data_IF_758788192568
#
_entry.id   IF_758788192568
#
_cell.length_a   1.000
_cell.length_b   1.000
_cell.length_c   1.000
_cell.angle_alpha   90.00
_cell.angle_beta   90.00
_cell.angle_gamma   90.00
#
_symmetry.space_group_name_H-M   'P 1'
#
loop_
_entity.id
_entity.type
_entity.pdbx_description
1 polymer ?
#
# COMPACT_ATOMS: atom_id res chain seq x y z
N UNK A 1 0.67 -13.72 -8.86
CA UNK A 1 0.84 -12.30 -7.93
C UNK A 1 -0.37 -11.86 -8.27
N UNK A 2 -1.19 -11.38 -7.19
CA UNK A 2 -1.80 -10.31 -7.12
C UNK A 2 -1.36 -9.14 -6.44
N UNK A 3 -1.91 -7.53 -6.96
CA UNK A 3 -1.35 -6.58 -6.64
C UNK A 3 -2.87 -5.87 -5.40
N UNK A 4 -2.38 -5.22 -4.45
CA UNK A 4 -3.17 -4.30 -4.08
C UNK A 4 -2.65 -3.20 -3.61
N UNK A 5 -3.59 -2.43 -3.52
CA UNK A 5 -3.22 -0.50 -2.61
C UNK A 5 -3.56 -0.63 -1.33
N UNK A 6 -2.91 -0.59 -0.48
CA UNK A 6 -3.11 -0.65 0.66
C UNK A 6 -3.17 0.83 1.55
N UNK A 7 -4.02 1.42 1.76
CA UNK A 7 -3.77 2.87 2.08
C UNK A 7 -3.59 3.18 3.99
N UNK A 8 -2.44 3.81 3.95
CA UNK A 8 -2.25 4.16 5.37
C UNK A 8 -3.19 5.44 5.77
N UNK A 9 -3.36 5.93 6.78
CA UNK A 9 -3.97 6.87 7.77
C UNK A 9 -3.14 8.22 7.22
N UNK A 10 -3.29 9.55 7.27
CA UNK A 10 -2.31 10.83 7.46
C UNK A 10 -1.51 10.66 8.99
N UNK A 11 -2.17 10.11 9.52
CA UNK A 11 -1.15 9.87 11.13
C UNK A 11 0.32 9.22 10.51
N UNK A 12 0.00 7.74 10.32
CA UNK A 12 0.78 6.47 10.23
C UNK A 12 1.85 7.25 8.75
N UNK A 13 0.89 7.59 7.81
CA UNK A 13 1.98 8.23 6.88
C UNK A 13 3.03 9.22 7.28
N UNK A 14 3.01 10.24 8.12
CA UNK A 14 3.58 11.26 8.65
C UNK A 14 4.64 10.53 9.72
N UNK A 15 4.52 9.70 10.94
CA UNK A 15 5.48 8.81 11.48
C UNK A 15 6.36 8.26 10.40
N UNK A 16 6.19 7.25 9.60
CA UNK A 16 6.64 6.62 8.67
C UNK A 16 7.66 7.85 8.07
N UNK A 17 7.00 8.51 7.51
CA UNK A 17 7.98 10.06 6.89
C UNK A 17 8.71 10.52 7.66
N UNK A 18 8.79 10.36 9.07
CA UNK A 18 9.80 11.52 9.75
C UNK A 18 10.72 10.65 10.52
N UNK A 19 10.69 9.24 10.35
CA UNK A 19 11.25 7.54 11.26
C UNK A 19 12.79 7.85 10.80
N UNK A 20 13.73 7.59 11.50
CA UNK A 20 15.25 7.59 11.27
C UNK A 20 15.34 6.30 11.42
N UNK A 21 14.68 5.40 12.32
CA UNK A 21 15.15 3.79 12.41
C UNK A 21 15.14 3.09 10.96
N UNK A 22 15.76 2.20 11.18
CA UNK A 22 15.81 1.11 9.59
C UNK A 22 14.18 0.23 9.35
N UNK A 23 13.44 0.04 10.45
CA UNK A 23 12.47 -0.25 10.18
C UNK A 23 11.22 1.14 9.76
N UNK A 24 11.78 2.29 10.12
CA UNK A 24 10.59 3.19 9.57
C UNK A 24 11.28 3.70 7.73
N UNK A 25 12.37 3.30 7.78
CA UNK A 25 13.22 3.50 6.36
C UNK A 25 12.79 2.68 5.66
N UNK A 26 12.66 1.42 5.66
CA UNK A 26 12.06 0.61 4.92
C UNK A 26 10.99 0.07 5.63
N UNK A 27 9.93 -0.27 3.82
CA UNK A 27 8.70 -1.18 4.08
C UNK A 27 8.67 -2.58 4.76
N UNK A 28 8.99 -2.96 5.58
CA UNK A 28 9.27 -4.44 6.66
C UNK A 28 8.12 -4.88 6.59
N UNK A 29 7.01 -3.89 7.09
CA UNK A 29 5.34 -4.63 7.19
C UNK A 29 4.47 -3.36 7.05
N UNK A 30 3.28 -3.96 6.46
CA UNK A 30 1.99 -3.32 6.81
C UNK A 30 0.83 -4.39 8.40
N UNK A 31 -0.18 -3.76 9.08
CA UNK A 31 -0.83 -4.15 9.28
C UNK A 31 -2.22 -3.63 9.18
N UNK A 32 -3.45 -4.44 9.17
CA UNK A 32 -4.64 -4.20 9.42
C UNK A 32 -5.83 -5.74 9.86
N UNK A 33 -6.71 -5.41 10.05
CA UNK A 33 -8.00 -6.42 10.46
C UNK A 33 -8.66 -6.92 9.42
N UNK A 34 -7.92 -7.07 8.16
CA UNK A 34 -8.64 -6.65 6.53
C UNK A 34 -8.14 -7.45 5.83
N UNK A 35 -6.78 -8.38 6.27
CA UNK A 35 -5.68 -8.71 4.96
C UNK A 35 -6.26 -10.04 4.60
N UNK A 36 -6.72 -11.15 5.61
CA UNK A 36 -7.03 -12.55 5.52
C UNK A 36 -8.52 -12.00 4.74
N UNK A 37 -9.13 -11.74 5.54
CA UNK A 37 -10.55 -11.21 5.14
C UNK A 37 -10.39 -10.63 3.26
N UNK A 38 -9.53 -10.15 2.88
CA UNK A 38 -9.78 -9.78 1.41
C UNK A 38 -8.97 -11.04 0.48
N UNK A 39 -8.12 -11.85 1.33
CA UNK A 39 -7.83 -13.02 0.50
C UNK A 39 -6.21 -12.83 0.30
N UNK A 40 -5.51 -11.67 1.20
CA UNK A 40 -4.23 -11.68 0.71
C UNK A 40 -3.47 -12.58 1.42
N UNK A 41 -2.31 -12.86 0.51
CA UNK A 41 -1.27 -14.50 0.80
C UNK A 41 0.24 -13.91 0.22
N UNK A 42 0.51 -14.91 0.57
CA UNK A 42 2.06 -14.96 0.27
C UNK A 42 2.43 -14.94 -1.16
N UNK A 43 3.21 -13.97 -1.58
CA UNK A 43 3.64 -14.09 -2.97
C UNK A 43 2.62 -12.51 -3.31
N UNK A 44 1.91 -12.45 -3.38
CA UNK A 44 1.19 -10.61 -3.40
C UNK A 44 1.71 -9.31 -3.07
N UNK A 45 1.66 -8.37 -3.97
CA UNK A 45 2.29 -6.89 -3.45
C UNK A 45 1.28 -6.27 -2.89
N UNK A 46 1.62 -5.51 -1.78
CA UNK A 46 0.53 -4.50 -1.14
C UNK A 46 1.37 -3.14 -1.59
N UNK A 47 1.18 -2.66 -2.57
CA UNK A 47 1.40 -1.07 -2.68
C UNK A 47 0.94 -0.40 -1.53
N UNK A 48 1.71 0.48 -0.95
CA UNK A 48 1.47 1.12 0.41
C UNK A 48 1.47 2.23 0.00
N UNK A 49 0.34 3.35 0.24
CA UNK A 49 -0.61 4.71 -0.66
C UNK A 49 -0.85 5.55 0.68
N UNK A 50 -0.77 6.79 0.34
CA UNK A 50 -1.85 8.20 1.30
C UNK A 50 -2.91 8.81 0.18
N UNK A 51 -3.32 9.42 0.59
CA UNK A 51 -4.52 10.19 -0.32
C UNK A 51 -4.56 11.66 0.98
N UNK A 52 -3.83 12.80 0.61
CA UNK A 52 -3.84 14.24 0.63
C UNK A 52 -3.52 15.27 -0.17
N UNK A 53 -4.90 15.56 0.82
CA UNK A 53 -5.36 17.23 -0.52
C UNK A 53 -6.09 16.52 -1.68
N UNK A 54 -6.22 15.42 -1.87
CA UNK A 54 -6.88 15.05 -3.26
C UNK A 54 -5.79 14.45 -4.09
N UNK A 55 -4.69 14.25 -3.94
CA UNK A 55 -3.13 13.50 -4.18
C UNK A 55 -2.50 12.23 -3.46
N UNK A 56 -2.71 11.71 -4.79
CA UNK A 56 -2.35 10.05 -4.07
C UNK A 56 -0.53 9.91 -4.53
N UNK A 57 -0.45 9.90 -2.85
CA UNK A 57 0.85 9.70 -2.86
C UNK A 57 1.29 8.09 -2.60
N UNK A 58 2.57 7.37 -3.12
CA UNK A 58 3.04 6.34 -3.32
C UNK A 58 4.67 6.03 -2.28
N UNK A 59 3.85 5.42 -1.23
CA UNK A 59 5.30 5.03 -0.68
C UNK A 59 6.47 4.12 -0.98
N UNK A 60 5.62 3.05 -2.11
CA UNK A 60 6.60 1.79 -2.48
C UNK A 60 5.71 0.54 -2.56
N UNK A 61 6.15 -0.29 -2.43
CA UNK A 61 4.99 -1.96 -2.02
C UNK A 61 5.85 -2.72 -1.35
N UNK A 62 5.44 -3.68 -0.48
CA UNK A 62 5.44 -5.01 0.09
C UNK A 62 5.60 -5.79 -0.52
N UNK A 63 6.17 -6.71 -1.03
CA UNK A 63 6.23 -8.32 -1.76
C UNK A 63 5.83 -8.88 -0.62
N UNK A 64 5.06 -9.95 -0.08
CA UNK A 64 4.11 -10.40 1.47
C UNK A 64 5.09 -11.88 1.08
N UNK A 65 5.95 -11.91 2.19
CA UNK A 65 6.25 -13.23 3.05
C UNK A 65 5.44 -14.13 3.30
N UNK A 66 4.72 -12.97 4.34
CA UNK A 66 3.44 -13.98 5.33
C UNK A 66 2.71 -13.10 5.52
N UNK A 67 1.41 -13.49 6.10
CA UNK A 67 0.70 -12.68 6.66
C UNK A 67 0.65 -13.40 8.13
N UNK A 68 0.74 -12.60 9.06
CA UNK A 68 0.77 -13.19 10.54
C UNK A 68 0.14 -12.65 11.32
N UNK A 69 0.05 -12.99 12.73
CA UNK A 69 -0.37 -12.36 14.15
C UNK A 69 0.50 -11.41 14.44
N UNK A 70 0.15 -10.78 15.73
CA UNK A 70 1.40 -9.79 16.22
C UNK A 70 2.48 -10.79 17.07
N UNK A 71 1.90 -11.53 17.69
CA UNK A 71 3.26 -12.13 18.14
C UNK A 71 4.64 -13.04 16.95
N UNK A 72 3.72 -13.71 16.63
CA UNK A 72 4.88 -13.76 14.78
C UNK A 72 5.29 -13.01 14.58
N UNK A 73 4.60 -11.49 14.29
CA UNK A 73 4.96 -10.60 13.79
C UNK A 73 6.16 -9.76 14.67
N UNK A 74 6.19 -10.12 15.90
CA UNK A 74 7.04 -9.88 16.66
C UNK A 74 8.50 -10.22 16.83
N UNK A 75 8.09 -11.82 16.49
CA UNK A 75 9.26 -12.38 16.68
C UNK A 75 10.19 -12.21 15.76
N UNK A 76 9.24 -12.32 14.29
CA UNK A 76 10.01 -11.70 12.45
C UNK A 76 10.75 -10.46 12.26
N UNK A 77 10.10 -9.60 13.11
CA UNK A 77 10.58 -8.11 12.59
C UNK A 77 11.69 -7.76 14.26
N UNK A 78 11.48 -8.39 15.28
CA UNK A 78 12.82 -8.07 16.26
C UNK A 78 11.93 -6.77 17.02
N UNK A 79 10.57 -6.84 17.00
CA UNK A 79 9.92 -5.48 17.59
C UNK A 79 8.96 -5.84 18.65
N UNK A 80 8.94 -5.60 20.17
CA UNK A 80 8.29 -6.43 21.24
C UNK A 80 6.77 -5.51 20.51
N UNK A 81 5.78 -7.02 20.64
CA UNK A 81 4.07 -6.46 20.54
C UNK A 81 3.36 -5.29 20.87
N UNK A 82 3.76 -4.95 21.92
CA UNK A 82 3.74 -3.39 22.39
C UNK A 82 3.67 -1.91 21.87
N UNK A 83 5.14 -2.33 21.00
CA UNK A 83 5.44 -0.98 19.85
C UNK A 83 4.85 -1.83 18.75
N UNK A 84 3.86 -2.57 18.26
CA UNK A 84 3.40 -3.30 16.87
C UNK A 84 2.46 -2.49 16.75
N UNK A 85 2.19 -2.02 15.77
CA UNK A 85 0.42 -0.97 15.59
C UNK A 85 -0.73 -1.94 15.60
N UNK A 86 -1.37 -1.66 16.71
CA UNK A 86 -1.98 -2.93 17.22
C UNK A 86 -3.47 -3.36 16.06
N UNK A 87 -2.93 -4.27 15.74
CA UNK A 87 -4.14 -5.08 14.41
C UNK A 87 -4.07 -6.47 14.56
N UNK A 88 -5.09 -7.40 13.85
CA UNK A 88 -5.03 -8.74 13.92
C UNK A 88 -3.70 -9.20 12.79
N UNK A 89 -3.94 -8.63 11.85
CA UNK A 89 -3.08 -9.35 10.65
C UNK A 89 -2.11 -8.42 10.20
N UNK A 90 -0.80 -9.21 10.25
CA UNK A 90 0.23 -8.27 9.69
C UNK A 90 1.17 -8.82 8.64
N UNK A 91 0.91 -8.30 7.31
CA UNK A 91 1.55 -8.65 6.29
C UNK A 91 3.55 -7.99 6.00
N UNK A 92 4.35 -9.45 6.16
CA UNK A 92 5.43 -9.23 6.59
C UNK A 92 6.16 -9.35 4.69
N UNK A 93 7.17 -8.24 5.40
CA UNK A 93 7.86 -7.95 3.83
C UNK A 93 9.03 -9.31 3.72
N UNK A 94 8.78 -10.11 1.94
CA UNK A 94 10.15 -10.80 1.92
C UNK A 94 11.28 -9.60 1.87
N UNK A 95 12.42 -10.09 3.10
CA UNK A 95 13.77 -9.87 3.27
C UNK A 95 14.29 -9.21 2.42
N UNK A 96 14.27 -9.75 1.37
CA UNK A 96 14.97 -9.91 0.06
C UNK A 96 15.07 -8.94 -1.51
N UNK A 97 13.78 -8.28 -0.68
CA UNK A 97 12.71 -7.41 -1.40
C UNK A 97 12.84 -6.22 -1.02
N UNK A 98 13.26 -5.92 0.08
CA UNK A 98 12.79 -4.49 1.05
C UNK A 98 12.71 -3.22 0.19
N UNK A 99 11.64 -2.41 0.30
CA UNK A 99 11.22 -0.70 -0.50
C UNK A 99 12.36 -0.38 0.19
N UNK A 100 12.75 0.92 0.15
CA UNK A 100 12.59 2.25 0.80
C UNK A 100 11.43 3.04 0.66
N UNK A 101 10.98 3.76 1.82
CA UNK A 101 9.71 4.12 1.84
C UNK A 101 9.99 5.64 1.54
N UNK A 102 9.12 5.97 0.39
CA UNK A 102 9.03 7.24 -0.43
C UNK A 102 7.60 8.19 -0.34
N UNK A 103 7.76 8.76 0.68
CA UNK A 103 6.58 9.63 1.56
C UNK A 103 6.64 10.92 0.76
N UNK A 104 7.30 10.69 -0.46
CA UNK A 104 6.58 12.63 -0.97
C UNK A 104 6.78 11.98 -2.57
N UNK A 105 6.70 10.60 -2.96
CA UNK A 105 6.30 10.62 -4.43
C UNK A 105 4.82 10.86 -4.42
N UNK A 106 4.49 11.78 -5.40
CA UNK A 106 3.03 11.55 -5.34
C UNK A 106 2.59 10.57 -7.11
N UNK A 107 1.78 10.13 -7.23
CA UNK A 107 1.33 9.62 -8.51
C UNK A 107 1.01 10.26 -9.47
N UNK A 108 1.25 10.57 -10.41
CA UNK A 108 0.68 11.42 -11.76
C UNK A 108 -1.20 11.24 -11.71
N UNK A 109 -1.63 12.53 -12.14
CA UNK A 109 -3.35 12.32 -12.46
C UNK A 109 -3.57 11.32 -13.62
N UNK A 110 -2.91 11.45 -14.40
CA UNK A 110 -3.46 10.43 -15.51
C UNK A 110 -2.92 9.17 -15.21
N UNK A 111 -2.21 8.88 -14.12
CA UNK A 111 -1.60 7.25 -13.93
C UNK A 111 -3.25 7.11 -13.03
N UNK A 112 -3.75 7.86 -11.97
CA UNK A 112 -4.58 7.63 -10.93
C UNK A 112 -5.40 7.24 -11.78
N UNK A 113 -6.30 8.62 -13.07
CA UNK A 113 -7.46 8.10 -13.69
C UNK A 113 -6.98 6.39 -14.77
N UNK A 114 -6.06 6.16 -14.74
CA UNK A 114 -5.75 4.91 -15.58
C UNK A 114 -6.34 3.81 -14.29
N UNK A 115 -5.89 3.89 -13.11
CA UNK A 115 -5.94 2.75 -12.49
C UNK A 115 -7.29 2.13 -12.79
N UNK A 116 -7.40 0.68 -12.48
CA UNK A 116 -8.87 -0.43 -12.08
C UNK A 116 -8.34 -0.71 -10.94
N UNK A 117 -9.28 -1.06 -10.60
CA UNK A 117 -9.90 -1.80 -9.27
C UNK A 117 -10.69 -2.88 -9.52
N UNK A 118 -10.39 -4.04 -8.64
CA UNK A 118 -11.43 -5.18 -9.37
C UNK A 118 -12.69 -4.43 -7.96
N UNK A 119 -13.92 -4.77 -8.95
CA UNK A 119 -15.41 -4.95 -7.73
C UNK A 119 -16.17 -5.68 -7.99
N UNK A 120 -15.41 -6.91 -7.67
CA UNK A 120 -16.84 -8.29 -7.83
C UNK A 120 -17.19 -8.23 -8.84
N UNK A 121 -18.12 -8.59 -9.23
CA UNK A 121 -19.31 -9.35 -10.68
C UNK A 121 -19.79 -7.62 -11.27
N UNK A 122 -19.42 -6.75 -10.63
CA UNK A 122 -19.63 -5.42 -11.54
C UNK A 122 -18.46 -4.56 -12.77
N UNK A 123 -17.83 -5.47 -12.46
CA UNK A 123 -16.47 -5.47 -13.61
C UNK A 123 -15.81 -4.13 -12.60
N UNK A 124 -14.39 -3.72 -13.56
CA UNK A 124 -13.32 -3.04 -13.13
C UNK A 124 -13.60 -1.56 -13.02
N UNK A 125 -13.53 -1.03 -11.80
CA UNK A 125 -14.05 0.76 -11.38
C UNK A 125 -12.77 1.59 -11.18
N UNK A 126 -12.86 2.58 -11.70
CA UNK A 126 -11.53 3.52 -11.65
C UNK A 126 -11.44 4.41 -10.18
N UNK A 127 -10.70 5.00 -9.78
CA UNK A 127 -10.56 5.73 -8.65
C UNK A 127 -11.75 6.82 -8.59
N UNK A 128 -12.36 7.44 -7.59
CA UNK A 128 -13.36 8.41 -7.90
C UNK A 128 -12.79 9.73 -7.32
N UNK A 129 -13.05 11.18 -7.90
CA UNK A 129 -12.80 12.17 -7.93
C UNK A 129 -14.06 12.60 -7.23
N UNK A 130 -13.62 13.81 -6.12
CA UNK A 130 -14.08 14.43 -5.58
C UNK A 130 -15.09 15.43 -6.38
N UNK A 131 -15.69 16.48 -5.61
CA UNK A 131 -16.31 17.93 -6.64
C UNK A 131 -15.19 18.72 -7.00
N UNK A 132 -13.93 19.02 -6.15
CA UNK A 132 -13.19 19.66 -6.71
C UNK A 132 -12.04 19.01 -7.63
N UNK A 133 -12.45 17.93 -8.26
CA UNK A 133 -11.23 17.10 -9.24
C UNK A 133 -10.49 16.18 -8.29
N UNK A 134 -10.02 16.45 -7.08
CA UNK A 134 -9.20 15.74 -6.45
C UNK A 134 -9.68 14.09 -6.21
N UNK A 135 -8.69 13.69 -6.01
CA UNK A 135 -9.06 11.93 -5.59
C UNK A 135 -10.21 12.01 -4.14
N UNK A 136 -11.21 11.31 -4.38
CA UNK A 136 -11.82 11.42 -3.10
C UNK A 136 -10.88 10.32 -2.33
N UNK A 137 -11.08 10.94 -0.66
CA UNK A 137 -10.18 10.21 0.23
C UNK A 137 -11.24 8.54 0.58
N UNK A 138 -12.38 8.30 0.31
CA UNK A 138 -13.01 7.56 0.48
C UNK A 138 -13.08 6.38 -0.42
N UNK A 139 -12.15 6.76 -1.54
CA UNK A 139 -11.96 5.84 -3.04
C UNK A 139 -11.38 4.92 -2.51
N UNK A 140 -9.86 4.88 -1.95
CA UNK A 140 -9.35 4.24 -1.44
C UNK A 140 -9.31 3.67 -0.23
N UNK A 141 -10.91 3.10 0.09
CA UNK A 141 -11.31 2.45 0.82
C UNK A 141 -10.06 1.46 1.61
N UNK A 142 -9.58 1.04 2.55
CA UNK A 142 -8.03 0.77 3.07
C UNK A 142 -7.11 -0.12 2.93
N UNK A 143 -8.15 -1.19 1.88
CA UNK A 143 -7.56 -2.20 0.95
C UNK A 143 -8.00 -2.44 -0.05
N UNK A 144 -7.50 -2.17 -1.42
CA UNK A 144 -8.17 -2.59 -3.19
C UNK A 144 -7.55 -3.60 -3.71
N UNK A 145 -7.81 -3.85 -4.43
CA UNK A 145 -7.14 -4.71 -5.40
C UNK A 145 -6.73 -4.13 -6.76
N UNK A 146 -6.17 -4.14 -7.49
CA UNK A 146 -5.70 -3.81 -8.77
C UNK A 146 -5.85 -4.97 -9.60
N UNK A 147 -6.68 -4.61 -10.95
CA UNK A 147 -6.90 -5.41 -12.38
C UNK A 147 -5.33 -6.06 -12.65
N UNK A 148 -5.14 -7.12 -12.92
CA UNK A 148 -4.27 -7.33 -13.12
C UNK A 148 -3.18 -6.59 -14.56
N UNK A 149 -2.44 -6.59 -14.58
CA UNK A 149 -1.37 -5.50 -15.31
C UNK A 149 -1.12 -3.60 -14.59
N UNK A 150 -2.42 -3.74 -14.23
CA UNK A 150 -2.39 -2.30 -13.81
C UNK A 150 -1.31 -1.68 -12.64
N UNK A 151 -0.60 -2.69 -11.95
CA UNK A 151 0.48 -2.42 -10.66
C UNK A 151 1.59 -1.75 -11.86
N UNK A 152 1.69 -2.43 -13.12
CA UNK A 152 2.43 -1.52 -13.66
C UNK A 152 2.50 -0.12 -13.98
N UNK A 153 1.76 0.22 -13.86
CA UNK A 153 1.53 1.78 -13.61
C UNK A 153 2.07 2.51 -12.56
N UNK A 154 1.92 1.48 -11.26
CA UNK A 154 3.03 2.23 -9.95
C UNK A 154 4.11 1.96 -10.02
N UNK A 155 4.93 0.56 -10.83
CA UNK A 155 5.97 0.15 -10.57
C UNK A 155 6.64 1.28 -12.12
N UNK A 156 6.28 2.08 -12.87
CA UNK A 156 6.77 2.99 -13.29
C UNK A 156 7.02 3.89 -13.01
N UNK A 157 5.78 4.54 -11.80
CA UNK A 157 5.80 5.58 -10.97
C UNK A 157 7.25 5.51 -10.09
N UNK A 158 7.25 4.41 -9.30
CA UNK A 158 8.34 4.21 -8.40
C UNK A 158 9.68 3.70 -8.81
N UNK A 159 9.68 3.73 -9.97
CA UNK A 159 10.88 3.40 -10.81
C UNK A 159 11.31 4.58 -11.92
N UNK A 160 10.84 5.40 -11.40
CA UNK A 160 10.90 7.24 -11.86
C UNK A 160 10.93 6.90 -13.21
N UNK A 161 9.76 6.31 -14.02
CA UNK A 161 9.63 6.42 -15.40
C UNK A 161 8.49 7.25 -15.57
N UNK A 162 8.36 7.86 -16.47
CA UNK A 162 6.71 8.27 -16.70
C UNK A 162 6.13 7.34 -17.63
N UNK A 163 4.83 6.26 -16.69
CA UNK A 163 4.51 5.72 -17.98
C UNK A 163 3.65 6.12 -19.00
N UNK A 164 3.78 5.52 -20.34
CA UNK A 164 3.18 6.12 -20.95
C UNK A 164 1.89 5.34 -21.12
N UNK A 165 0.68 6.38 -21.73
CA UNK A 165 -0.77 5.94 -21.69
C UNK A 165 -1.18 4.88 -22.95
#
# INVERSE_FOLDING_TARGET
MRSYVYTWNAGTWRERATGSSFDEKYLRYAASDKFRQRGIEPGDRLYVANVNKGLLYIGGFILIDAIVDAAEASLRLGIPVRRLYPRHDYAIADRSHLQLFRSRLVVPDHVVDALRFENGSRGPVPPKRNRKGGLDPQTMRSIRRLVAGHEKLLDAVLDGLTPVS
#
